data_IF_142627778277
#
_entry.id   IF_142627778277
#
_cell.length_a   1.000
_cell.length_b   1.000
_cell.length_c   1.000
_cell.angle_alpha   90.00
_cell.angle_beta   90.00
_cell.angle_gamma   90.00
#
_symmetry.space_group_name_H-M   'P 1'
#
loop_
_entity.id
_entity.type
_entity.pdbx_description
1 polymer ?
#
# COMPACT_ATOMS: atom_id res chain seq x y z
N UNK A 1 -43.78 -59.11 -8.34
CA UNK A 1 -42.92 -58.81 -6.55
C UNK A 1 -43.19 -57.11 -6.98
N UNK A 2 -44.07 -56.69 -6.36
CA UNK A 2 -44.66 -55.09 -6.28
C UNK A 2 -44.25 -54.38 -5.08
N UNK A 3 -43.78 -53.15 -5.33
CA UNK A 3 -43.33 -51.93 -4.61
C UNK A 3 -44.26 -52.09 -2.89
N UNK A 4 -43.73 -51.71 -2.22
CA UNK A 4 -44.30 -51.08 -0.70
C UNK A 4 -43.28 -49.92 -0.11
N UNK A 5 -43.27 -49.16 -0.66
CA UNK A 5 -42.55 -47.48 -0.21
C UNK A 5 -43.57 -47.31 1.68
N UNK A 6 -42.88 -47.66 2.85
CA UNK A 6 -43.30 -46.82 3.86
C UNK A 6 -42.42 -45.87 4.03
N UNK A 7 -43.04 -44.46 4.56
CA UNK A 7 -42.65 -43.39 4.64
C UNK A 7 -42.55 -43.09 6.35
N UNK A 8 -41.40 -42.77 6.96
CA UNK A 8 -41.42 -41.81 8.12
C UNK A 8 -40.50 -40.78 7.66
N UNK A 9 -41.32 -39.35 8.13
CA UNK A 9 -40.98 -38.07 8.13
C UNK A 9 -40.44 -37.59 9.45
N UNK A 10 -39.49 -37.06 9.63
CA UNK A 10 -39.14 -35.86 10.22
C UNK A 10 -37.88 -34.98 10.50
N UNK A 11 -37.41 -33.65 10.26
CA UNK A 11 -36.40 -33.19 10.74
C UNK A 11 -36.00 -31.72 10.12
N UNK A 12 -37.50 -30.99 10.35
CA UNK A 12 -36.63 -29.70 9.79
C UNK A 12 -35.45 -29.11 10.58
N UNK A 13 -34.51 -28.47 10.37
CA UNK A 13 -33.20 -27.68 10.69
C UNK A 13 -32.83 -27.18 9.73
N UNK A 14 -33.17 -25.78 9.42
CA UNK A 14 -32.16 -24.73 8.83
C UNK A 14 -31.49 -24.65 10.41
N UNK A 15 -30.38 -24.10 10.38
CA UNK A 15 -29.97 -22.75 10.22
C UNK A 15 -29.15 -22.67 9.65
N UNK A 16 -28.24 -21.12 9.21
CA UNK A 16 -26.98 -20.56 9.27
C UNK A 16 -26.73 -20.29 7.83
N UNK A 17 -26.96 -18.79 7.09
CA UNK A 17 -26.05 -18.21 6.28
C UNK A 17 -24.85 -18.21 6.88
N UNK A 18 -23.89 -18.63 5.96
CA UNK A 18 -22.77 -18.59 5.94
C UNK A 18 -22.29 -16.72 5.88
N UNK A 19 -21.83 -16.09 7.13
CA UNK A 19 -21.34 -14.85 6.82
C UNK A 19 -20.55 -14.66 5.73
N UNK A 20 -20.72 -13.55 5.54
CA UNK A 20 -20.28 -12.81 4.33
C UNK A 20 -18.60 -13.09 4.53
N UNK A 21 -18.09 -13.83 3.39
CA UNK A 21 -17.01 -13.49 3.40
C UNK A 21 -15.97 -12.16 3.06
N UNK A 22 -15.68 -11.76 4.19
CA UNK A 22 -14.49 -11.04 4.30
C UNK A 22 -14.54 -10.09 3.09
N UNK A 23 -14.41 -8.98 2.91
CA UNK A 23 -14.44 -8.08 1.87
C UNK A 23 -12.64 -8.35 1.17
N UNK A 24 -13.04 -9.35 0.26
CA UNK A 24 -12.19 -9.76 -0.81
C UNK A 24 -11.81 -8.29 -1.49
N UNK A 25 -10.29 -7.74 -0.90
CA UNK A 25 -9.76 -6.67 -1.80
C UNK A 25 -9.91 -6.75 -3.24
N UNK A 26 -10.89 -6.95 -4.30
CA UNK A 26 -10.75 -7.01 -5.37
C UNK A 26 -10.56 -5.23 -6.29
N UNK A 27 -9.96 -4.71 -5.47
CA UNK A 27 -9.79 -3.51 -5.92
C UNK A 27 -8.31 -3.29 -6.26
N UNK A 28 -8.11 -3.40 -7.60
CA UNK A 28 -7.02 -3.33 -7.84
C UNK A 28 -6.22 -2.22 -8.04
N UNK A 29 -6.41 -0.88 -7.45
CA UNK A 29 -5.69 0.35 -7.07
C UNK A 29 -5.39 -0.02 -5.75
N UNK A 30 -6.47 -0.99 -5.09
CA UNK A 30 -5.17 -0.98 -3.65
C UNK A 30 -5.27 -2.06 -3.55
N UNK A 31 -4.75 -3.18 -4.21
CA UNK A 31 -3.70 -4.82 -4.21
C UNK A 31 -2.67 -3.72 -4.71
N UNK A 32 -2.35 -2.86 -6.15
CA UNK A 32 -1.32 -2.61 -6.50
C UNK A 32 -0.29 -1.63 -5.40
N UNK A 33 -1.62 -0.84 -5.05
CA UNK A 33 -0.57 0.30 -4.02
C UNK A 33 0.17 -0.37 -3.16
N UNK A 34 -0.57 -1.90 -2.25
CA UNK A 34 -0.15 -2.63 -1.57
C UNK A 34 1.42 -2.89 -2.19
N UNK A 35 1.59 -3.37 -3.27
CA UNK A 35 2.69 -4.37 -4.06
C UNK A 35 3.95 -3.03 -4.50
N UNK A 36 3.30 -1.84 -4.65
CA UNK A 36 4.18 -0.62 -5.12
C UNK A 36 4.58 -0.09 -4.09
N UNK A 37 4.05 -0.14 -2.59
CA UNK A 37 4.56 0.71 -1.26
C UNK A 37 5.27 -0.58 -0.98
N UNK A 38 5.70 -1.86 -0.77
CA UNK A 38 6.31 -3.01 -0.79
C UNK A 38 7.49 -2.73 -1.31
N UNK A 39 7.29 -2.89 -2.47
CA UNK A 39 8.57 -2.65 -3.91
C UNK A 39 9.31 -1.30 -2.90
N UNK A 40 8.47 -0.39 -2.97
CA UNK A 40 9.69 1.24 -2.54
C UNK A 40 10.38 0.77 -1.16
N UNK A 41 9.37 0.23 -0.24
CA UNK A 41 10.17 0.00 1.38
C UNK A 41 11.55 -1.20 0.76
N UNK A 42 11.15 -2.05 0.12
CA UNK A 42 12.00 -3.08 -0.19
C UNK A 42 13.82 -2.29 -0.89
N UNK A 43 13.46 -1.37 -1.48
CA UNK A 43 14.52 -0.42 -2.75
C UNK A 43 15.56 0.44 -1.66
N UNK A 44 14.14 0.76 -0.56
CA UNK A 44 14.64 2.12 0.51
C UNK A 44 15.70 1.53 1.78
N UNK A 45 15.18 0.09 2.11
CA UNK A 45 16.26 -0.89 2.91
C UNK A 45 17.49 -0.92 2.59
N UNK A 46 17.24 -1.80 1.26
CA UNK A 46 18.42 -1.79 0.65
C UNK A 46 19.41 -1.01 0.52
N UNK A 47 18.96 0.30 0.06
CA UNK A 47 19.51 1.60 -0.38
C UNK A 47 20.41 2.02 1.82
N UNK A 48 19.45 1.86 2.47
CA UNK A 48 20.32 2.35 3.93
C UNK A 48 21.10 2.11 4.59
N UNK A 49 20.70 0.37 3.93
CA UNK A 49 20.91 -1.02 5.02
C UNK A 49 21.55 -1.63 4.54
N UNK A 50 22.01 -2.23 3.52
CA UNK A 50 22.41 -3.23 2.04
C UNK A 50 22.46 -4.51 3.00
N UNK A 51 22.93 -4.70 4.09
CA UNK A 51 23.20 -6.00 5.12
C UNK A 51 22.02 -6.50 5.21
N UNK A 52 20.83 -5.65 5.03
CA UNK A 52 19.62 -6.14 6.02
C UNK A 52 18.66 -6.61 4.92
N UNK A 53 18.73 -7.91 4.30
CA UNK A 53 17.96 -8.61 3.25
C UNK A 53 16.52 -8.44 3.91
N UNK A 54 15.50 -7.32 3.46
CA UNK A 54 13.81 -7.68 3.20
C UNK A 54 13.01 -8.06 1.88
N UNK A 55 12.50 -9.25 2.05
CA UNK A 55 11.44 -9.46 0.82
C UNK A 55 9.74 -8.90 0.99
N UNK A 56 9.01 -9.05 -0.26
CA UNK A 56 8.07 -8.75 -0.23
C UNK A 56 6.85 -9.58 1.31
N UNK A 57 7.95 -10.91 1.28
CA UNK A 57 7.29 -11.40 2.64
C UNK A 57 7.23 -10.95 4.03
N UNK A 58 8.29 -10.63 3.74
CA UNK A 58 8.56 -10.15 5.20
C UNK A 58 7.58 -8.59 5.65
N UNK A 59 7.42 -8.07 4.41
CA UNK A 59 6.06 -7.16 4.87
C UNK A 59 4.95 -7.49 4.10
N UNK A 60 4.81 -9.02 4.11
CA UNK A 60 3.04 -9.44 4.11
C UNK A 60 2.75 -9.14 3.10
N UNK A 61 3.83 -9.46 2.29
CA UNK A 61 2.78 -9.46 0.29
C UNK A 61 2.72 -11.53 -0.37
N UNK A 62 3.16 -11.19 -1.54
CA UNK A 62 3.51 -12.56 -2.11
C UNK A 62 4.71 -12.98 -2.35
N UNK A 63 5.02 -13.70 -2.73
CA UNK A 63 6.16 -14.20 -3.22
C UNK A 63 6.32 -13.88 -5.07
N UNK A 64 7.54 -13.36 -5.57
CA UNK A 64 7.56 -13.14 -6.39
C UNK A 64 6.52 -11.84 -6.96
N UNK A 65 5.98 -11.09 -6.39
CA UNK A 65 5.07 -10.11 -7.20
C UNK A 65 5.76 -8.61 -7.17
N UNK A 66 7.16 -8.58 -6.71
CA UNK A 66 8.03 -7.71 -7.15
C UNK A 66 9.16 -7.98 -8.78
N UNK A 67 8.57 -8.98 -8.90
CA UNK A 67 9.42 -9.75 -10.44
C UNK A 67 8.73 -8.84 -11.49
N UNK A 68 7.33 -8.15 -11.84
CA UNK A 68 6.57 -7.45 -12.12
C UNK A 68 7.05 -6.43 -13.10
N UNK A 69 7.62 -6.41 -14.27
CA UNK A 69 8.12 -5.73 -14.67
C UNK A 69 7.84 -4.02 -14.74
N UNK A 70 6.22 -3.97 -14.58
CA UNK A 70 5.78 -2.56 -14.13
C UNK A 70 5.53 -1.92 -13.25
N UNK A 71 5.56 -3.30 -12.09
CA UNK A 71 5.82 -2.82 -10.98
C UNK A 71 7.03 -2.30 -10.38
N UNK A 72 8.49 -2.93 -10.88
CA UNK A 72 9.67 -2.09 -11.16
C UNK A 72 9.55 -0.49 -11.63
N UNK A 73 9.06 -0.63 -12.72
CA UNK A 73 9.01 0.79 -13.31
C UNK A 73 8.69 1.89 -12.68
N UNK A 74 6.86 1.42 -11.79
CA UNK A 74 6.69 2.54 -10.76
C UNK A 74 7.39 2.76 -9.94
N UNK A 75 8.07 1.97 -9.38
CA UNK A 75 8.99 2.02 -7.98
C UNK A 75 10.43 2.53 -8.10
N UNK A 76 10.88 2.52 -9.25
CA UNK A 76 11.79 3.10 -9.94
C UNK A 76 11.61 4.74 -9.83
N UNK A 77 10.40 4.96 -10.34
CA UNK A 77 10.05 6.66 -11.00
C UNK A 77 9.93 6.86 -9.05
N UNK A 78 9.27 6.32 -8.35
CA UNK A 78 8.87 6.49 -7.42
C UNK A 78 10.09 7.09 -6.60
N UNK A 79 11.16 6.17 -6.55
CA UNK A 79 12.34 6.52 -6.06
C UNK A 79 12.97 7.81 -6.15
N UNK A 80 13.05 7.81 -7.29
CA UNK A 80 13.89 9.30 -7.78
C UNK A 80 13.08 10.37 -8.00
N UNK A 81 11.87 10.54 -7.50
CA UNK A 81 10.72 11.63 -7.19
C UNK A 81 11.34 11.77 -5.27
N UNK A 82 11.46 10.41 -4.89
CA UNK A 82 12.03 10.04 -3.41
C UNK A 82 13.40 11.15 -3.34
N UNK A 83 14.18 10.78 -4.16
CA UNK A 83 15.63 11.10 -3.65
C UNK A 83 15.24 12.53 -4.52
N UNK A 84 15.21 13.77 -5.28
CA UNK A 84 14.83 15.11 -5.59
C UNK A 84 13.88 15.57 -4.14
N UNK A 85 13.10 14.72 -3.54
CA UNK A 85 12.28 15.16 -2.24
C UNK A 85 13.38 15.19 -1.01
N UNK A 86 14.06 14.04 -0.71
CA UNK A 86 15.10 13.93 0.45
C UNK A 86 15.91 14.98 0.77
N UNK A 87 16.20 15.62 -0.73
CA UNK A 87 16.70 17.31 -0.63
C UNK A 87 15.87 18.92 0.21
N UNK A 88 14.61 18.16 0.36
CA UNK A 88 13.85 19.16 1.44
C UNK A 88 13.89 18.69 2.68
N UNK A 89 14.80 19.51 3.47
CA UNK A 89 15.23 19.70 5.27
C UNK A 89 13.28 19.94 5.75
N UNK A 90 12.61 20.42 5.14
CA UNK A 90 10.91 20.66 5.97
C UNK A 90 10.43 19.11 6.08
N UNK A 91 10.32 18.48 5.02
CA UNK A 91 9.65 16.99 5.14
C UNK A 91 10.56 16.20 5.92
N UNK A 92 11.59 16.47 6.16
CA UNK A 92 12.82 15.47 7.21
C UNK A 92 12.11 16.04 8.66
N UNK A 93 11.72 17.53 8.59
CA UNK A 93 11.48 17.61 10.08
C UNK A 93 10.17 17.20 10.41
N UNK A 94 9.28 17.05 9.89
CA UNK A 94 7.50 16.31 9.92
C UNK A 94 8.04 14.72 10.17
N UNK A 95 8.90 14.18 9.66
CA UNK A 95 8.96 12.73 9.25
C UNK A 95 9.67 12.71 11.27
N UNK A 96 10.71 13.44 11.26
CA UNK A 96 11.22 12.81 12.50
C UNK A 96 10.40 13.71 13.94
N UNK A 97 8.83 14.42 13.65
CA UNK A 97 8.09 14.40 14.98
C UNK A 97 7.41 13.46 15.01
N UNK A 98 7.27 12.25 14.16
CA UNK A 98 6.39 10.74 14.34
C UNK A 98 6.60 10.14 15.05
N UNK A 99 7.12 10.63 16.37
CA UNK A 99 7.79 9.68 17.70
C UNK A 99 6.54 10.22 18.47
N UNK A 100 5.86 9.09 19.03
CA UNK A 100 4.62 8.99 20.27
C UNK A 100 3.73 7.82 20.12
N UNK A 101 3.14 7.06 21.49
CA UNK A 101 2.79 6.23 21.76
C UNK A 101 1.01 6.25 21.04
N UNK A 102 0.66 6.99 20.48
CA UNK A 102 -0.81 7.18 18.87
C UNK A 102 0.35 7.11 17.69
N UNK A 103 0.64 6.56 17.10
CA UNK A 103 1.40 6.23 15.65
C UNK A 103 0.34 6.34 14.55
N UNK A 104 -1.19 5.60 14.78
CA UNK A 104 -2.07 5.74 13.78
C UNK A 104 -2.65 6.99 13.79
N UNK A 105 -2.93 7.86 14.86
CA UNK A 105 -3.68 9.30 14.90
C UNK A 105 -2.54 10.51 14.20
N UNK A 106 -0.91 10.49 14.99
CA UNK A 106 -0.61 10.81 14.27
C UNK A 106 -0.27 10.63 12.60
N UNK A 107 0.27 9.60 12.23
CA UNK A 107 0.39 9.23 10.89
C UNK A 107 -0.80 9.81 9.78
N UNK A 108 -1.86 9.54 10.52
CA UNK A 108 -3.33 10.11 9.55
C UNK A 108 -3.57 11.55 9.89
N UNK A 109 -3.31 11.98 10.41
CA UNK A 109 -3.21 13.63 10.78
C UNK A 109 -1.57 14.44 9.77
N UNK A 110 -0.55 13.78 9.47
CA UNK A 110 0.93 13.74 8.53
C UNK A 110 -0.22 13.67 7.59
N UNK A 111 -0.61 12.39 6.96
CA UNK A 111 -1.08 12.33 5.56
C UNK A 111 -2.79 13.18 5.19
N UNK A 112 -3.30 13.51 6.04
CA UNK A 112 -4.19 14.76 5.88
C UNK A 112 -3.59 15.82 5.68
N UNK A 113 -2.38 15.96 6.07
CA UNK A 113 -1.73 17.90 5.94
C UNK A 113 -1.04 17.70 5.01
N UNK A 114 -0.39 16.55 4.11
CA UNK A 114 0.25 16.26 3.30
C UNK A 114 -0.56 16.62 1.62
N UNK A 115 -1.92 16.20 2.11
CA UNK A 115 -3.21 16.24 1.02
C UNK A 115 -3.86 17.30 0.65
N UNK A 116 -3.62 18.55 1.74
CA UNK A 116 -4.59 19.52 2.00
C UNK A 116 -4.67 20.47 1.09
N UNK A 117 -3.66 20.77 0.53
CA UNK A 117 -3.69 21.60 -0.98
C UNK A 117 -3.75 20.78 -2.48
N UNK A 118 -3.98 19.69 -2.30
CA UNK A 118 -4.29 19.02 -3.48
C UNK A 118 -3.07 17.61 -3.00
N UNK A 119 -3.36 16.81 -4.90
CA UNK A 119 -2.26 15.38 -4.55
C UNK A 119 -1.39 15.71 -6.15
N UNK A 120 -0.55 15.11 -5.59
CA UNK A 120 0.35 15.23 -6.62
C UNK A 120 1.34 13.50 -6.57
N UNK A 121 2.29 13.52 -7.47
CA UNK A 121 3.31 12.24 -7.01
C UNK A 121 4.19 12.08 -6.53
N UNK A 122 4.41 13.87 -6.23
CA UNK A 122 5.46 14.04 -4.70
C UNK A 122 5.25 14.06 -3.65
N UNK A 123 3.55 14.39 -3.31
CA UNK A 123 3.24 13.98 -2.04
C UNK A 123 2.77 12.68 -1.86
N UNK A 124 2.42 11.91 -3.23
CA UNK A 124 1.95 10.19 -2.43
C UNK A 124 3.57 9.70 -2.13
N UNK A 125 4.57 10.17 -2.49
CA UNK A 125 6.16 9.85 -2.17
C UNK A 125 6.49 10.24 -0.93
N UNK A 126 5.64 11.24 -0.77
CA UNK A 126 6.12 11.76 0.96
C UNK A 126 5.40 11.04 1.75
N UNK A 127 4.05 10.63 2.03
CA UNK A 127 3.46 9.26 2.53
C UNK A 127 4.39 8.17 2.47
N UNK A 128 4.28 7.59 1.33
CA UNK A 128 5.52 6.20 1.21
C UNK A 128 6.89 6.52 2.19
N UNK A 129 7.25 7.75 1.84
CA UNK A 129 8.49 7.77 2.50
C UNK A 129 8.27 7.79 3.84
N UNK A 130 7.12 8.24 4.96
CA UNK A 130 6.40 8.59 6.12
C UNK A 130 6.66 7.06 6.19
N UNK A 131 5.54 5.71 5.71
CA UNK A 131 5.46 4.76 6.06
C UNK A 131 6.60 4.00 5.96
N UNK A 132 7.72 3.71 5.05
CA UNK A 132 9.14 3.56 5.22
C UNK A 132 10.07 3.71 6.38
N UNK A 133 9.99 4.82 6.68
CA UNK A 133 10.50 5.51 8.48
C UNK A 133 10.01 4.33 9.44
N UNK A 134 8.65 4.39 9.08
CA UNK A 134 8.13 3.51 10.43
C UNK A 134 8.20 1.73 10.20
N UNK A 135 8.18 1.24 9.00
CA UNK A 135 8.55 0.10 8.66
C UNK A 135 10.04 -0.39 9.43
N UNK A 136 10.86 0.79 8.44
CA UNK A 136 12.35 0.15 8.93
C UNK A 136 12.42 0.14 10.36
N UNK A 137 12.28 0.80 11.36
CA UNK A 137 11.57 1.10 12.89
C UNK A 137 11.09 -0.16 13.50
N UNK A 138 9.92 -0.03 12.84
CA UNK A 138 9.61 -1.63 13.58
C UNK A 138 10.51 -3.05 13.30
N UNK A 139 10.93 -2.90 11.52
CA UNK A 139 12.39 -3.86 11.54
C UNK A 139 13.59 -4.02 12.39
N UNK A 140 13.86 -2.86 12.64
CA UNK A 140 15.19 -2.94 13.52
C UNK A 140 14.52 -3.09 15.41
N UNK A 141 13.19 -2.59 15.32
CA UNK A 141 12.93 -3.04 16.74
C UNK A 141 12.02 -4.07 17.12
N UNK A 142 12.73 -5.37 15.93
CA UNK A 142 12.02 -6.39 15.81
C UNK A 142 10.02 -6.72 16.20
N UNK A 143 9.38 -5.63 15.67
CA UNK A 143 8.07 -5.31 16.01
C UNK A 143 7.65 -5.69 15.04
N UNK A 144 7.51 -6.42 14.02
CA UNK A 144 7.07 -7.63 12.72
C UNK A 144 5.45 -6.98 12.39
N UNK A 145 4.68 -7.29 13.73
CA UNK A 145 3.00 -6.73 13.71
C UNK A 145 2.87 -5.41 13.14
N UNK A 146 3.43 -4.68 13.67
CA UNK A 146 3.39 -3.15 13.31
C UNK A 146 3.62 -3.20 11.74
N UNK A 147 4.02 -4.36 11.42
CA UNK A 147 4.66 -3.58 9.53
C UNK A 147 3.58 -3.29 9.03
N UNK A 148 2.91 -4.74 9.15
CA UNK A 148 1.23 -4.84 8.16
C UNK A 148 0.17 -3.69 8.69
N UNK A 149 0.05 -3.62 10.33
CA UNK A 149 -0.54 -2.30 10.62
C UNK A 149 -0.17 -1.04 10.02
N UNK A 150 1.06 -0.70 9.56
CA UNK A 150 1.47 0.45 8.80
C UNK A 150 1.13 0.56 7.67
N UNK A 151 1.11 -0.73 6.58
CA UNK A 151 0.83 -0.73 5.41
C UNK A 151 -1.09 -0.65 5.44
N UNK A 152 -1.61 -1.29 6.19
CA UNK A 152 -3.35 -0.83 6.33
C UNK A 152 -2.92 0.18 6.52
N UNK A 153 -2.88 1.39 7.15
CA UNK A 153 -2.56 2.59 7.35
C UNK A 153 -2.54 3.40 5.80
N UNK A 154 -1.81 3.11 5.19
CA UNK A 154 -1.18 3.52 3.56
C UNK A 154 -2.70 3.51 3.19
N UNK A 155 -2.69 2.33 3.06
CA UNK A 155 -3.96 1.41 1.98
C UNK A 155 -5.08 2.35 2.76
N UNK A 156 -5.79 2.61 3.37
CA UNK A 156 -6.74 3.22 4.02
C UNK A 156 -6.60 4.79 3.58
N UNK A 157 -5.10 5.30 3.66
CA UNK A 157 -4.95 6.85 2.70
C UNK A 157 -5.15 6.72 1.41
N UNK A 158 -5.10 5.66 0.69
CA UNK A 158 -5.46 5.54 -0.57
C UNK A 158 -6.85 5.34 -0.51
N UNK A 159 -7.14 4.68 -0.15
CA UNK A 159 -8.68 4.30 -0.50
C UNK A 159 -9.66 5.42 0.22
N UNK A 160 -9.41 6.63 1.20
CA UNK A 160 -10.05 7.75 1.12
C UNK A 160 -9.49 8.89 0.92
N UNK A 161 -8.24 9.12 0.79
CA UNK A 161 -7.76 10.26 -0.11
C UNK A 161 -7.34 10.11 -1.58
N UNK A 162 -6.79 9.27 -2.12
CA UNK A 162 -5.96 8.68 -3.68
C UNK A 162 -6.76 8.49 -4.38
N UNK A 163 -7.89 7.81 -4.07
CA UNK A 163 -8.54 6.72 -4.57
C UNK A 163 -8.74 7.15 -5.92
N UNK A 164 -9.88 8.25 -5.81
CA UNK A 164 -10.55 8.95 -6.94
C UNK A 164 -9.57 9.80 -8.17
N UNK A 165 -8.24 10.55 -7.06
CA UNK A 165 -7.21 10.69 -8.16
C UNK A 165 -6.47 9.73 -8.70
N UNK A 166 -5.90 8.44 -8.25
CA UNK A 166 -5.71 7.70 -8.90
C UNK A 166 -5.88 6.77 -10.51
N UNK A 167 -7.25 6.85 -9.97
CA UNK A 167 -8.59 6.21 -10.91
C UNK A 167 -8.40 7.33 -12.25
N UNK A 168 -8.02 8.82 -12.03
CA UNK A 168 -7.79 9.82 -13.10
C UNK A 168 -6.54 9.47 -13.71
N UNK A 169 -5.61 9.10 -13.36
CA UNK A 169 -3.91 9.24 -13.53
C UNK A 169 -4.08 7.43 -13.91
N UNK A 170 -5.38 6.74 -14.06
CA UNK A 170 -4.84 5.46 -14.79
C UNK A 170 -5.01 4.38 -14.09
N UNK A 171 -4.85 4.34 -12.79
CA UNK A 171 -4.32 3.75 -12.14
C UNK A 171 -2.64 3.58 -11.29
N UNK A 172 -2.44 2.56 -10.72
CA UNK A 172 -0.55 2.66 -11.04
C UNK A 172 0.45 2.20 -11.45
N UNK A 173 0.03 1.01 -12.69
CA UNK A 173 0.17 0.52 -13.31
C UNK A 173 -0.67 0.88 -14.74
N UNK A 174 0.22 2.02 -15.34
CA UNK A 174 -0.91 2.39 -16.35
C UNK A 174 -0.62 1.36 -17.89
N UNK A 175 -1.97 1.38 -18.37
CA UNK A 175 -1.52 0.46 -19.93
C UNK A 175 -0.03 0.54 -20.54
N UNK A 176 0.95 -0.67 -21.06
CA UNK A 176 1.80 0.40 -21.58
C UNK A 176 1.71 0.93 -23.07
N UNK A 177 0.60 0.95 -23.66
CA UNK A 177 0.01 1.53 -24.67
C UNK A 177 -0.45 3.49 -24.12
N UNK A 178 -0.40 3.42 -23.01
CA UNK A 178 -0.30 4.88 -22.63
C UNK A 178 0.70 5.26 -21.82
N UNK A 179 1.69 5.67 -22.20
CA UNK A 179 2.68 6.67 -22.28
C UNK A 179 2.37 7.70 -21.20
N UNK A 180 1.56 7.87 -20.55
CA UNK A 180 1.28 8.65 -19.83
C UNK A 180 1.63 9.10 -18.79
N UNK A 181 2.33 8.30 -17.70
CA UNK A 181 3.17 8.32 -16.55
C UNK A 181 4.22 8.95 -16.95
N UNK A 182 5.19 8.42 -17.94
CA UNK A 182 6.03 8.94 -17.86
C UNK A 182 6.70 10.21 -19.26
N UNK A 183 5.11 10.60 -19.68
CA UNK A 183 5.14 11.80 -19.82
C UNK A 183 4.93 12.99 -18.51
N UNK A 184 4.00 13.03 -18.24
CA UNK A 184 3.25 13.67 -17.06
C UNK A 184 4.25 13.85 -15.81
N UNK A 185 4.99 12.87 -15.73
CA UNK A 185 5.72 13.08 -14.68
C UNK A 185 7.56 13.79 -15.02
N UNK A 186 8.08 13.72 -16.12
CA UNK A 186 9.01 14.55 -16.54
C UNK A 186 8.18 16.18 -17.06
N UNK A 187 7.16 16.42 -17.09
CA UNK A 187 6.83 17.69 -17.45
C UNK A 187 5.86 18.42 -16.50
N UNK A 188 5.25 18.05 -15.28
CA UNK A 188 4.99 18.57 -13.71
C UNK A 188 6.14 18.75 -12.88
N UNK A 189 7.00 19.89 -13.32
CA UNK A 189 7.97 20.53 -12.69
C UNK A 189 6.62 21.82 -12.65
N UNK A 190 6.30 21.97 -11.17
CA UNK A 190 5.71 23.42 -10.78
C UNK A 190 3.75 23.06 -11.15
#
# INVERSE_FOLDING_TARGET
MADSREEERKGDQEPQGAAGGEDVIDDPILEQGAVVLRGYVIERINTEDPDRHVSSQDLGGRPDEQQDPQIKEVVEHLLKIADELNRNAELQRLINQVQGNCAKDIFMKVARSIFADGINWGRVVALFHLAYRLIYKALTTNHVDNIRTVISWVLQVIREQLYSWLVQQGGWVSDPSSIKICHVMIHLKY
#
